data_IF_005960638222
#
_entry.id   IF_005960638222
#
_cell.length_a   1.000
_cell.length_b   1.000
_cell.length_c   1.000
_cell.angle_alpha   90.00
_cell.angle_beta   90.00
_cell.angle_gamma   90.00
#
_symmetry.space_group_name_H-M   'P 1'
#
loop_
_entity.id
_entity.type
_entity.pdbx_description
1 polymer ?
#
# COMPACT_ATOMS: atom_id res chain seq x y z
N UNK A 1 -22.66 17.05 -24.89
CA UNK A 1 -22.09 16.34 -24.12
C UNK A 1 -21.50 15.36 -25.06
N UNK A 2 -19.80 15.88 -25.53
CA UNK A 2 -19.07 15.20 -25.98
C UNK A 2 -17.69 15.41 -26.56
N UNK A 3 -17.13 16.81 -25.14
CA UNK A 3 -15.96 17.06 -25.50
C UNK A 3 -14.92 15.59 -24.81
N UNK A 4 -15.24 16.01 -23.37
CA UNK A 4 -14.26 14.73 -22.10
C UNK A 4 -14.51 13.76 -22.56
N UNK A 5 -15.19 12.73 -23.43
CA UNK A 5 -15.57 11.67 -23.92
C UNK A 5 -14.36 11.44 -24.81
N UNK A 6 -14.26 12.16 -25.85
CA UNK A 6 -13.42 12.41 -27.07
C UNK A 6 -12.03 12.65 -26.54
N UNK A 7 -11.32 13.09 -25.78
CA UNK A 7 -10.43 13.78 -25.17
C UNK A 7 -9.74 12.47 -24.63
N UNK A 8 -10.40 12.06 -23.53
CA UNK A 8 -10.45 10.35 -23.40
C UNK A 8 -9.64 9.24 -24.49
N UNK A 9 -10.73 9.46 -25.65
CA UNK A 9 -10.27 8.24 -26.68
C UNK A 9 -9.18 8.62 -27.66
N UNK A 10 -8.92 9.69 -27.74
CA UNK A 10 -7.57 10.34 -28.11
C UNK A 10 -6.38 9.75 -26.98
N UNK A 11 -6.17 9.84 -25.88
CA UNK A 11 -5.16 9.79 -25.06
C UNK A 11 -5.10 8.30 -24.66
N UNK A 12 -6.23 7.65 -24.88
CA UNK A 12 -6.11 5.74 -25.10
C UNK A 12 -5.36 5.69 -26.33
N UNK A 13 -5.58 5.96 -27.90
CA UNK A 13 -5.37 5.72 -28.64
C UNK A 13 -3.61 6.23 -29.23
N UNK A 14 -3.65 7.07 -28.50
CA UNK A 14 -1.80 7.76 -28.12
C UNK A 14 -1.07 7.02 -27.35
N UNK A 15 -1.45 6.50 -26.00
CA UNK A 15 -0.57 5.40 -25.19
C UNK A 15 -0.98 4.57 -25.99
N UNK A 16 -1.99 3.60 -26.15
CA UNK A 16 -1.56 2.10 -27.09
C UNK A 16 -0.73 1.98 -28.18
N UNK A 17 -0.71 3.22 -29.20
CA UNK A 17 0.72 3.22 -30.07
C UNK A 17 2.14 3.20 -29.30
N UNK A 18 2.17 4.46 -28.05
CA UNK A 18 3.37 4.12 -27.78
C UNK A 18 3.58 3.05 -27.20
N UNK A 19 2.81 2.36 -26.67
CA UNK A 19 3.15 0.28 -26.25
C UNK A 19 3.59 0.00 -27.50
N UNK A 20 3.24 -0.15 -28.71
CA UNK A 20 3.82 -1.05 -29.44
C UNK A 20 5.35 -0.38 -29.97
N UNK A 21 5.21 0.92 -29.78
CA UNK A 21 6.93 1.79 -29.65
C UNK A 21 7.70 1.06 -28.31
N UNK A 22 6.93 -0.13 -27.57
CA UNK A 22 7.81 -0.12 -26.51
C UNK A 22 7.85 0.63 -25.17
N UNK A 23 6.75 1.84 -25.29
CA UNK A 23 7.05 2.68 -24.29
C UNK A 23 6.54 2.41 -22.87
N UNK A 24 7.14 1.62 -21.81
CA UNK A 24 6.64 1.10 -20.29
C UNK A 24 6.00 1.98 -19.47
N UNK A 25 6.51 3.20 -19.85
CA UNK A 25 6.02 4.80 -19.08
C UNK A 25 4.38 4.68 -19.96
N UNK A 26 3.83 4.74 -20.87
CA UNK A 26 3.01 4.75 -21.49
C UNK A 26 1.22 3.71 -20.62
N UNK A 27 1.69 2.82 -20.08
CA UNK A 27 0.77 1.50 -19.09
C UNK A 27 0.27 3.01 -17.96
N UNK A 28 1.21 3.99 -17.25
CA UNK A 28 1.02 5.03 -16.18
C UNK A 28 -0.03 5.82 -16.91
N UNK A 29 -0.20 6.23 -18.28
CA UNK A 29 -1.33 6.95 -18.86
C UNK A 29 -2.22 6.62 -18.71
N UNK A 30 -2.83 5.11 -19.49
CA UNK A 30 -3.34 4.31 -19.79
C UNK A 30 -4.25 4.00 -18.58
N UNK A 31 -3.68 3.60 -17.16
CA UNK A 31 -3.74 3.76 -16.06
C UNK A 31 -4.87 5.06 -15.21
N UNK A 32 -4.33 6.05 -15.63
CA UNK A 32 -5.06 7.17 -15.71
C UNK A 32 -5.99 7.28 -16.34
N UNK A 33 -6.28 7.26 -17.99
CA UNK A 33 -7.15 7.55 -18.41
C UNK A 33 -8.27 6.50 -18.47
N UNK A 34 -8.01 5.34 -18.01
CA UNK A 34 -8.98 4.30 -17.82
C UNK A 34 -9.88 4.33 -15.51
N UNK A 35 -8.70 5.10 -15.09
CA UNK A 35 -9.59 5.51 -14.08
C UNK A 35 -10.39 6.29 -14.00
N UNK A 36 -10.29 7.77 -15.23
CA UNK A 36 -11.12 8.98 -15.62
C UNK A 36 -12.76 8.46 -16.22
N UNK A 37 -12.20 6.59 -16.57
CA UNK A 37 -13.36 6.32 -17.47
C UNK A 37 -14.26 5.21 -16.42
N UNK A 38 -14.18 5.64 -14.90
CA UNK A 38 -14.46 4.77 -13.87
C UNK A 38 -14.04 3.38 -13.98
N UNK A 39 -13.50 2.41 -14.67
CA UNK A 39 -12.91 1.54 -15.66
C UNK A 39 -12.21 1.36 -14.25
N UNK A 40 -11.56 0.99 -12.81
CA UNK A 40 -10.38 0.99 -11.70
C UNK A 40 -9.89 -0.49 -11.78
N UNK A 41 -11.15 -1.79 -12.78
CA UNK A 41 -10.29 -2.63 -12.78
C UNK A 41 -8.67 -3.07 -13.84
N UNK A 42 -9.25 -2.33 -14.97
CA UNK A 42 -8.26 -2.18 -16.19
C UNK A 42 -7.25 -1.35 -15.83
N UNK A 43 -7.28 -0.02 -15.09
CA UNK A 43 -6.71 1.11 -14.89
C UNK A 43 -5.20 0.02 -13.34
N UNK A 44 -5.85 -0.98 -12.81
CA UNK A 44 -5.12 -1.79 -11.78
C UNK A 44 -4.28 -2.66 -13.18
N UNK A 45 -5.07 -3.57 -13.41
CA UNK A 45 -4.01 -4.26 -14.35
C UNK A 45 -3.17 -3.79 -15.30
N UNK A 46 -3.82 -2.40 -15.44
CA UNK A 46 -2.37 -1.51 -16.72
C UNK A 46 -1.05 -1.35 -15.47
N UNK A 47 -1.11 -0.48 -14.35
CA UNK A 47 0.10 -0.06 -13.40
C UNK A 47 0.64 -1.69 -12.63
N UNK A 48 -0.33 -2.82 -12.79
CA UNK A 48 0.36 -4.38 -12.67
C UNK A 48 1.38 -5.08 -13.99
N UNK A 49 1.10 -4.42 -14.81
CA UNK A 49 2.06 -4.64 -15.86
C UNK A 49 3.35 -3.62 -16.45
N UNK A 50 2.96 -2.50 -15.74
CA UNK A 50 4.33 -1.69 -15.30
C UNK A 50 4.89 -2.35 -14.59
N UNK A 51 4.79 -2.30 -13.19
CA UNK A 51 5.67 -3.02 -12.36
C UNK A 51 6.41 -3.97 -12.67
N UNK A 52 5.99 -5.14 -13.46
CA UNK A 52 6.43 -6.27 -14.33
C UNK A 52 7.52 -6.44 -15.06
N UNK A 53 7.23 -4.90 -16.05
CA UNK A 53 7.74 -4.63 -16.82
C UNK A 53 9.44 -3.36 -16.70
N UNK A 54 8.78 -3.12 -15.72
CA UNK A 54 9.73 -1.42 -14.92
C UNK A 54 9.86 -2.37 -13.59
N UNK A 55 11.48 -2.90 -13.37
CA UNK A 55 12.24 -3.56 -13.03
C UNK A 55 12.23 -2.70 -11.26
N UNK A 56 11.65 -2.86 -10.25
CA UNK A 56 11.47 -1.95 -9.27
C UNK A 56 10.84 -0.55 -9.50
N UNK A 57 9.97 -0.51 -9.54
CA UNK A 57 9.51 1.18 -9.49
C UNK A 57 8.82 1.70 -8.53
N UNK A 58 8.74 2.39 -7.66
CA UNK A 58 8.08 2.21 -6.51
C UNK A 58 6.89 3.14 -6.65
N UNK A 59 7.15 4.14 -7.73
CA UNK A 59 6.07 5.07 -7.93
C UNK A 59 4.55 4.60 -8.90
N UNK A 60 5.02 3.23 -9.52
CA UNK A 60 4.05 2.61 -10.04
C UNK A 60 3.44 1.48 -9.25
N UNK A 61 4.13 1.17 -8.18
CA UNK A 61 3.48 0.07 -6.89
C UNK A 61 2.51 1.36 -6.17
N UNK A 62 2.58 2.19 -5.56
CA UNK A 62 2.10 3.81 -5.10
C UNK A 62 0.04 3.78 -5.90
N UNK A 63 0.47 3.87 -7.45
CA UNK A 63 -0.38 4.33 -8.49
C UNK A 63 -1.24 3.22 -8.56
N UNK A 64 -0.71 1.95 -8.25
CA UNK A 64 -1.76 0.65 -8.50
C UNK A 64 -2.46 0.49 -7.31
N UNK A 65 -2.09 0.86 -6.10
CA UNK A 65 -2.59 1.05 -4.79
C UNK A 65 -4.07 1.62 -4.73
N UNK A 66 -3.53 3.09 -5.95
CA UNK A 66 -4.74 3.94 -5.76
C UNK A 66 -5.75 3.25 -6.26
N UNK A 67 -5.27 2.27 -7.77
CA UNK A 67 -6.80 1.61 -7.96
C UNK A 67 -7.49 0.20 -8.12
N UNK A 68 -6.66 -0.26 -6.55
CA UNK A 68 -6.90 -1.63 -6.16
C UNK A 68 -8.16 -0.93 -5.12
N UNK A 69 -9.09 -2.34 -6.35
CA UNK A 69 -10.26 -2.20 -5.57
C UNK A 69 -10.44 -3.83 -4.93
N UNK A 70 -9.00 -4.32 -4.90
CA UNK A 70 -8.80 -5.71 -4.52
C UNK A 70 -8.15 -5.70 -3.39
N UNK A 71 -7.82 -4.62 -2.23
CA UNK A 71 -7.72 -4.73 -0.88
C UNK A 71 -9.25 -5.53 -0.65
N UNK A 72 -9.96 -5.65 -1.36
CA UNK A 72 -11.43 -6.59 -0.67
C UNK A 72 -11.06 -8.02 -0.92
N UNK A 73 -10.13 -7.86 -2.11
CA UNK A 73 -10.15 -9.51 -2.65
C UNK A 73 -9.15 -10.41 -2.67
N UNK A 74 -8.14 -9.55 -2.30
CA UNK A 74 -6.85 -10.54 -2.01
C UNK A 74 -6.16 -10.30 -0.48
N UNK A 75 -6.53 -10.88 0.31
CA UNK A 75 -5.98 -10.45 1.69
C UNK A 75 -5.04 -10.35 2.06
N UNK A 76 -4.06 -11.66 1.03
CA UNK A 76 -2.29 -12.09 1.47
C UNK A 76 -1.99 -10.85 0.93
N UNK A 77 -1.85 -9.98 0.34
CA UNK A 77 -1.28 -8.79 -0.05
C UNK A 77 -0.92 -7.79 1.26
N UNK A 78 0.12 -7.93 2.11
CA UNK A 78 0.39 -7.35 3.24
C UNK A 78 0.25 -5.60 2.52
N UNK A 79 1.31 -5.52 0.67
CA UNK A 79 2.43 -3.92 0.83
C UNK A 79 0.83 -2.99 1.05
N UNK A 80 -0.31 -3.36 0.19
CA UNK A 80 -1.21 -2.47 -0.01
C UNK A 80 -2.01 -1.48 1.55
N UNK A 81 -2.05 -2.49 2.43
CA UNK A 81 -2.77 -2.14 3.75
C UNK A 81 -1.43 -1.43 4.61
N UNK A 82 0.11 -1.61 4.84
CA UNK A 82 1.25 -0.72 4.99
C UNK A 82 1.29 0.70 4.58
N UNK A 83 0.93 1.16 2.79
CA UNK A 83 0.89 1.71 2.83
C UNK A 83 0.21 2.77 2.88
N UNK A 84 -1.37 2.11 2.89
CA UNK A 84 -2.48 3.18 2.98
C UNK A 84 -2.45 3.56 4.86
N UNK A 85 -2.41 2.53 5.41
CA UNK A 85 -1.84 3.06 6.65
C UNK A 85 -0.94 4.07 7.24
N UNK A 86 0.50 4.00 6.41
CA UNK A 86 0.78 5.24 6.46
C UNK A 86 0.36 6.41 5.63
N UNK A 87 -0.03 6.56 5.04
CA UNK A 87 -0.90 7.64 4.72
C UNK A 87 -1.73 8.34 5.12
N UNK A 88 -3.00 7.34 6.16
CA UNK A 88 -3.56 7.42 6.83
C UNK A 88 -3.19 8.08 8.38
N UNK A 89 -1.70 7.45 8.64
CA UNK A 89 -0.54 8.18 9.71
C UNK A 89 -0.42 9.84 10.04
N UNK A 90 0.54 9.70 8.19
CA UNK A 90 0.85 11.33 7.53
C UNK A 90 -0.37 12.64 7.71
N UNK A 91 -1.59 12.11 7.67
CA UNK A 91 -2.80 12.59 7.45
C UNK A 91 -3.69 12.97 9.26
N UNK A 92 -2.41 12.26 9.88
CA UNK A 92 -3.40 12.37 11.03
C UNK A 92 -4.48 11.79 11.51
N UNK A 93 -4.57 10.51 10.75
CA UNK A 93 -5.65 9.42 10.98
C UNK A 93 -5.43 8.39 11.57
N UNK A 94 -5.13 8.40 13.14
CA UNK A 94 -4.16 7.30 13.84
C UNK A 94 -4.76 5.96 14.08
N UNK A 95 -6.18 6.33 14.31
CA UNK A 95 -6.78 5.30 14.32
C UNK A 95 -7.50 4.40 13.39
N UNK A 96 -7.85 5.41 12.14
CA UNK A 96 -8.02 4.52 10.87
C UNK A 96 -6.68 3.54 9.84
N UNK A 97 -5.57 4.25 10.95
CA UNK A 97 -3.94 3.32 10.34
C UNK A 97 -4.32 2.50 10.95
N UNK A 98 -4.67 2.01 12.42
CA UNK A 98 -4.43 0.92 13.08
C UNK A 98 -5.72 0.34 12.83
N UNK A 99 -6.54 0.83 12.38
CA UNK A 99 -7.76 0.03 11.67
C UNK A 99 -7.38 -1.14 10.74
N UNK A 100 -6.36 -0.20 9.62
CA UNK A 100 -6.30 -0.74 8.20
C UNK A 100 -5.32 -1.70 8.30
N UNK A 101 -4.03 -1.63 9.34
CA UNK A 101 -3.30 -2.38 9.81
C UNK A 101 -3.72 -3.99 10.31
N UNK A 102 -5.00 -3.88 11.01
CA UNK A 102 -5.51 -4.84 11.89
C UNK A 102 -6.86 -5.69 11.53
N UNK A 103 -7.51 -5.26 9.94
CA UNK A 103 -7.64 -6.12 9.21
C UNK A 103 -6.91 -6.72 8.31
N UNK A 104 -5.74 -6.29 7.94
CA UNK A 104 -4.50 -6.92 7.21
C UNK A 104 -4.01 -8.51 8.14
N UNK A 105 -3.81 -7.89 9.14
CA UNK A 105 -3.62 -8.76 10.68
C UNK A 105 -4.13 -9.87 10.21
N UNK A 106 -5.56 -9.66 10.92
CA UNK A 106 -7.01 -10.61 10.87
C UNK A 106 -6.76 -11.80 9.84
N UNK A 107 -6.26 -11.47 8.52
CA UNK A 107 -6.46 -12.07 7.82
C UNK A 107 -5.00 -12.91 7.26
N UNK A 108 -3.83 -12.12 7.64
CA UNK A 108 -2.39 -13.08 7.87
C UNK A 108 -2.06 -12.22 8.57
N UNK A 109 -1.41 -12.83 9.68
CA UNK A 109 -0.53 -12.13 10.71
C UNK A 109 0.80 -12.06 10.01
N UNK A 110 1.59 -11.11 9.78
CA UNK A 110 2.82 -11.10 8.72
C UNK A 110 4.04 -10.38 10.08
N UNK A 111 5.43 -10.23 9.94
CA UNK A 111 5.98 -10.19 11.12
C UNK A 111 6.07 -8.16 10.56
N UNK A 112 6.24 -7.91 9.34
CA UNK A 112 6.21 -6.71 9.14
C UNK A 112 4.95 -5.62 9.53
N UNK A 113 3.80 -5.75 9.34
CA UNK A 113 2.65 -5.90 9.96
C UNK A 113 2.60 -5.38 10.96
N UNK A 114 2.73 -6.65 11.83
CA UNK A 114 2.67 -6.62 13.75
C UNK A 114 3.68 -5.40 13.71
N UNK A 115 5.23 -4.94 13.21
CA UNK A 115 6.24 -4.21 13.52
C UNK A 115 6.07 -2.86 13.07
N UNK A 116 4.93 -3.12 12.20
CA UNK A 116 4.55 -1.27 11.77
C UNK A 116 3.49 -1.29 12.37
N UNK A 117 2.25 -1.92 13.47
CA UNK A 117 1.37 -1.46 14.07
C UNK A 117 1.71 -0.99 14.74
N UNK A 118 3.00 -1.89 15.90
CA UNK A 118 3.92 -1.44 17.08
C UNK A 118 4.51 -0.43 16.84
N UNK A 119 5.13 0.23 16.08
CA UNK A 119 5.56 1.79 15.53
C UNK A 119 4.45 2.68 15.32
N UNK A 120 3.32 2.49 15.48
CA UNK A 120 2.22 3.52 15.02
C UNK A 120 2.04 3.56 16.55
N UNK A 121 2.05 2.43 17.64
CA UNK A 121 1.46 2.94 18.74
C UNK A 121 2.53 3.39 19.89
N UNK A 122 3.71 3.14 18.92
CA UNK A 122 4.95 3.82 20.52
C UNK A 122 4.93 5.33 19.89
N UNK A 123 4.25 5.40 18.35
CA UNK A 123 4.35 6.96 17.98
C UNK A 123 2.74 7.94 18.96
N UNK A 124 1.70 7.14 19.39
CA UNK A 124 0.68 7.49 19.53
C UNK A 124 0.47 7.38 21.46
N UNK A 125 2.22 6.82 21.78
CA UNK A 125 2.70 6.33 23.28
C UNK A 125 1.38 5.57 23.97
N UNK A 126 0.94 4.95 23.39
CA UNK A 126 0.50 3.27 23.54
C UNK A 126 1.28 2.17 23.79
N UNK A 127 2.14 2.39 24.51
CA UNK A 127 3.31 1.54 25.14
C UNK A 127 2.77 -0.06 25.30
N UNK A 128 1.18 -0.31 25.26
CA UNK A 128 1.05 -1.62 25.96
C UNK A 128 0.85 -2.28 24.66
N UNK A 129 -0.32 -1.58 23.80
CA UNK A 129 -0.42 -2.41 22.51
C UNK A 129 0.66 -2.27 21.80
N UNK A 130 1.84 -1.85 22.00
CA UNK A 130 2.91 -1.67 20.97
C UNK A 130 3.45 -3.05 21.57
N UNK A 131 4.02 -3.37 22.57
CA UNK A 131 4.70 -4.66 23.61
C UNK A 131 3.77 -5.70 22.94
N UNK A 132 2.59 -5.75 22.84
CA UNK A 132 1.88 -6.79 22.41
C UNK A 132 2.27 -7.13 21.10
N UNK A 133 2.01 -6.23 20.02
CA UNK A 133 2.46 -6.44 18.54
C UNK A 133 3.80 -6.83 18.53
N UNK A 134 4.72 -6.11 19.33
CA UNK A 134 6.09 -6.67 19.57
C UNK A 134 6.48 -7.81 19.69
N UNK A 135 5.71 -8.34 20.82
CA UNK A 135 5.44 -9.71 21.04
C UNK A 135 5.12 -10.84 20.00
N UNK A 136 3.75 -10.75 19.25
CA UNK A 136 3.37 -11.46 18.24
C UNK A 136 4.49 -11.62 17.31
N UNK A 137 5.42 -10.59 16.60
CA UNK A 137 6.46 -10.71 15.92
C UNK A 137 7.86 -10.97 16.06
N UNK A 138 8.13 -11.03 17.53
CA UNK A 138 9.11 -11.70 17.13
C UNK A 138 8.83 -13.33 18.26
N UNK A 139 7.60 -13.54 18.08
CA UNK A 139 7.25 -15.12 18.01
C UNK A 139 6.95 -15.71 16.59
N UNK A 140 7.11 -14.83 15.63
CA UNK A 140 7.27 -15.25 14.13
C UNK A 140 8.91 -14.77 13.94
N UNK A 141 9.20 -14.32 14.35
CA UNK A 141 11.28 -14.07 13.95
C UNK A 141 11.52 -13.58 15.31
N UNK A 142 12.14 -14.64 16.17
CA UNK A 142 12.80 -13.99 17.61
C UNK A 142 13.75 -13.04 17.36
N UNK A 143 14.31 -13.17 16.32
CA UNK A 143 15.83 -12.34 16.14
C UNK A 143 15.69 -11.23 15.14
N UNK A 144 14.46 -10.79 14.91
CA UNK A 144 14.28 -9.47 14.18
C UNK A 144 14.51 -8.12 15.05
N UNK A 145 15.99 -7.69 14.63
CA UNK A 145 16.41 -6.80 15.53
C UNK A 145 15.61 -5.70 16.11
N UNK A 146 15.18 -5.23 14.80
CA UNK A 146 14.03 -3.51 14.83
C UNK A 146 13.11 -4.01 15.74
N UNK A 147 12.28 -5.30 15.65
CA UNK A 147 11.41 -5.09 17.04
C UNK A 147 11.75 -5.62 18.56
N UNK A 148 12.99 -6.16 18.63
CA UNK A 148 13.94 -6.19 19.88
C UNK A 148 14.13 -4.52 20.18
N UNK A 149 14.58 -4.05 19.69
CA UNK A 149 14.90 -2.83 19.81
C UNK A 149 13.63 -2.04 20.21
N UNK A 150 12.47 -2.00 19.36
CA UNK A 150 11.05 -1.59 19.79
C UNK A 150 10.71 -1.62 21.29
N UNK A 151 10.58 -3.44 20.70
CA UNK A 151 10.34 -3.70 22.22
C UNK A 151 10.68 -3.03 23.83
N UNK A 152 12.12 -3.12 23.52
CA UNK A 152 13.38 -2.59 24.54
C UNK A 152 12.68 -1.28 24.95
N UNK A 153 12.85 -0.27 23.88
CA UNK A 153 12.37 1.12 24.24
C UNK A 153 10.97 0.98 24.77
N UNK A 154 9.53 0.46 24.17
CA UNK A 154 8.38 0.58 24.90
C UNK A 154 7.93 0.21 26.17
N UNK A 155 9.34 -1.22 26.67
CA UNK A 155 9.41 -1.69 27.91
C UNK A 155 9.98 -0.85 29.06
N UNK A 156 10.78 -0.03 28.49
CA UNK A 156 11.54 1.22 29.35
C UNK A 156 10.30 2.31 29.70
N UNK A 157 10.38 2.10 31.51
CA UNK A 157 9.82 3.52 31.82
C UNK A 157 9.85 4.51 31.36
N UNK A 158 9.25 5.55 30.66
CA UNK A 158 9.49 6.73 30.47
C UNK A 158 9.63 7.72 31.67
N UNK A 159 10.87 7.97 32.18
CA UNK A 159 11.13 8.68 33.43
C UNK A 159 11.32 9.90 33.26
#
# INVERSE_FOLDING_TARGET
MSDWVWILVVRLDCYTNALKIKYTRALQGLGRVYHLKKQRKYAYDEMTKLIEKARNNASAFEKRSEYSWRTQLDPLRTYPYRYRAAVLMDDHKETEAIEELSKAIACKPDLQLLHLRAAFFDSMREPADAIRDCEAALSLDPNHSDTIDLYRKASEPQS
#
